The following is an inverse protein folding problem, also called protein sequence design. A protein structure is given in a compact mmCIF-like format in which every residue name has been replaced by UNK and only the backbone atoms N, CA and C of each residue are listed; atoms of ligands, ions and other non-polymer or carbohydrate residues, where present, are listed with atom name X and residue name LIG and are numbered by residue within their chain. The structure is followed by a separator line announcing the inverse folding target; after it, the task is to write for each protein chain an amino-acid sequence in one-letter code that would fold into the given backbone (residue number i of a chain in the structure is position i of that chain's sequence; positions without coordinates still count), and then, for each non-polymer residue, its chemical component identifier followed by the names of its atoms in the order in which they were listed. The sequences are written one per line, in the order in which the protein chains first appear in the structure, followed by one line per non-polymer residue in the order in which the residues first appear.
data_IF_303320587757
#
_entry.id   IF_303320587757
#
_cell.length_a   1.000
_cell.length_b   1.000
_cell.length_c   1.000
_cell.angle_alpha   90.00
_cell.angle_beta   90.00
_cell.angle_gamma   90.00
#
_symmetry.space_group_name_H-M   'P 1'
#
loop_
_entity.id
_entity.type
_entity.pdbx_description
1 polymer ?
#
# COMPACT_ATOMS: atom_id res chain seq x y z
N UNK A 1 28.54 -3.63 -64.88
CA UNK A 1 27.54 -4.04 -63.58
C UNK A 1 27.29 -2.98 -62.85
N UNK A 2 25.79 -2.67 -62.79
CA UNK A 2 25.28 -1.57 -62.23
C UNK A 2 24.91 -2.34 -60.89
N UNK A 3 25.38 -1.21 -60.12
CA UNK A 3 24.75 -1.61 -58.29
C UNK A 3 23.62 -1.14 -58.72
N UNK A 4 22.50 -1.77 -58.33
CA UNK A 4 21.22 -1.47 -57.80
C UNK A 4 21.01 -1.46 -56.17
N UNK A 5 21.42 -0.16 -55.69
CA UNK A 5 21.76 -0.17 -54.38
C UNK A 5 19.72 0.10 -53.84
N UNK A 6 19.12 -0.73 -53.61
CA UNK A 6 17.95 -0.82 -53.24
C UNK A 6 17.61 -0.33 -52.29
N UNK A 7 17.44 1.18 -52.18
CA UNK A 7 17.24 2.29 -51.08
C UNK A 7 16.42 1.63 -50.38
N UNK A 8 16.49 0.44 -49.06
CA UNK A 8 15.43 0.23 -48.34
C UNK A 8 15.11 1.39 -47.22
N UNK A 9 13.57 2.53 -47.99
CA UNK A 9 13.12 3.48 -47.42
C UNK A 9 13.07 2.79 -46.30
N UNK A 10 13.89 2.90 -45.03
CA UNK A 10 12.67 3.03 -44.10
C UNK A 10 11.64 3.43 -43.54
N UNK A 11 10.88 3.03 -42.42
CA UNK A 11 9.31 3.76 -42.59
C UNK A 11 9.51 5.36 -42.74
N UNK A 12 8.60 5.71 -43.19
CA UNK A 12 8.23 7.51 -43.87
C UNK A 12 8.25 8.11 -42.79
N UNK A 13 8.83 9.17 -42.61
CA UNK A 13 8.51 10.18 -41.29
C UNK A 13 7.43 10.72 -41.09
N UNK A 14 6.58 10.82 -41.69
CA UNK A 14 4.94 10.95 -41.54
C UNK A 14 4.61 9.76 -41.33
N UNK A 15 4.93 8.49 -41.31
CA UNK A 15 4.27 7.28 -40.50
C UNK A 15 4.71 7.29 -38.96
N UNK A 16 6.36 7.54 -38.80
CA UNK A 16 7.14 7.52 -37.78
C UNK A 16 6.57 8.61 -36.48
N UNK A 17 6.58 9.77 -37.32
CA UNK A 17 6.27 10.92 -35.86
C UNK A 17 4.88 10.74 -35.28
N UNK A 18 3.46 10.43 -35.87
CA UNK A 18 2.65 9.97 -35.18
C UNK A 18 2.74 8.67 -34.53
N UNK A 19 3.33 8.19 -34.49
CA UNK A 19 3.24 6.34 -33.39
C UNK A 19 4.26 6.76 -32.40
N UNK A 20 5.45 7.57 -33.10
CA UNK A 20 6.63 8.40 -31.97
C UNK A 20 5.48 8.79 -30.55
N UNK A 21 4.79 9.66 -31.13
CA UNK A 21 4.06 10.75 -30.23
C UNK A 21 3.09 10.02 -29.48
N UNK A 22 2.46 8.84 -30.00
CA UNK A 22 1.32 8.40 -29.45
C UNK A 22 2.16 7.63 -28.06
N UNK A 23 3.54 6.66 -28.48
CA UNK A 23 4.10 5.96 -27.83
C UNK A 23 4.38 6.86 -26.73
N UNK A 24 4.82 7.86 -26.36
CA UNK A 24 5.16 8.96 -25.15
C UNK A 24 4.08 9.08 -24.65
N UNK A 25 2.75 10.09 -25.40
CA UNK A 25 1.58 9.70 -24.25
C UNK A 25 1.36 8.65 -23.31
N UNK A 26 1.08 7.50 -24.49
CA UNK A 26 1.15 6.44 -23.45
C UNK A 26 2.43 5.70 -22.68
N UNK A 27 3.30 6.13 -22.36
CA UNK A 27 4.11 6.41 -21.88
C UNK A 27 3.82 7.27 -20.44
N UNK A 28 3.60 8.17 -21.09
CA UNK A 28 3.30 9.47 -20.06
C UNK A 28 1.77 9.35 -18.70
N UNK A 29 0.63 8.67 -19.47
CA UNK A 29 -0.38 8.45 -18.71
C UNK A 29 0.11 6.93 -18.10
N UNK A 30 0.96 6.21 -18.69
CA UNK A 30 1.09 4.99 -17.61
C UNK A 30 1.99 5.36 -16.52
N UNK A 31 2.88 6.49 -16.19
CA UNK A 31 3.82 7.19 -15.24
C UNK A 31 2.96 7.79 -14.37
N UNK A 32 2.12 8.56 -14.69
CA UNK A 32 0.62 9.22 -13.89
C UNK A 32 0.40 8.07 -13.51
N UNK A 33 -0.26 7.10 -14.08
CA UNK A 33 -1.12 6.12 -13.07
C UNK A 33 -0.52 5.36 -11.88
N UNK A 34 1.04 5.03 -11.95
CA UNK A 34 1.98 4.71 -11.30
C UNK A 34 1.86 5.51 -10.26
N UNK A 35 2.17 6.64 -10.56
CA UNK A 35 2.36 7.99 -9.66
C UNK A 35 1.19 7.93 -8.55
N UNK A 36 0.22 8.15 -9.17
CA UNK A 36 -1.31 7.86 -8.27
C UNK A 36 -1.62 7.01 -7.46
N UNK A 37 -0.76 5.83 -7.82
CA UNK A 37 -0.79 4.24 -6.70
C UNK A 37 0.07 4.55 -5.92
N UNK A 38 1.21 5.59 -5.93
CA UNK A 38 1.93 6.24 -4.96
C UNK A 38 1.46 7.04 -4.40
N UNK A 39 0.67 7.71 -4.51
CA UNK A 39 0.37 8.94 -3.73
C UNK A 39 -1.15 8.22 -2.69
N UNK A 40 -1.96 7.39 -3.65
CA UNK A 40 -2.84 6.94 -3.34
C UNK A 40 -2.21 5.96 -0.99
N UNK A 41 -1.10 5.06 -1.62
CA UNK A 41 -0.42 4.56 -0.43
C UNK A 41 0.29 6.12 0.35
N UNK A 42 0.11 6.83 0.13
CA UNK A 42 1.19 8.07 1.02
C UNK A 42 2.62 8.28 0.55
N UNK A 43 2.69 7.46 -0.53
CA UNK A 43 4.54 7.50 -1.17
C UNK A 43 4.64 8.25 -2.38
N UNK A 44 6.11 9.02 -1.99
CA UNK A 44 6.29 9.89 -3.28
C UNK A 44 5.89 9.46 -4.45
N UNK A 45 4.98 10.22 -5.76
CA UNK A 45 4.96 9.96 -6.47
C UNK A 45 5.74 10.36 -7.69
N UNK A 46 6.93 10.96 -7.05
CA UNK A 46 7.64 10.77 -8.29
C UNK A 46 9.36 9.50 -8.23
N UNK A 47 8.86 8.93 -6.94
CA UNK A 47 9.44 7.62 -7.21
C UNK A 47 9.16 6.27 -7.76
N UNK A 48 8.30 6.47 -8.34
CA UNK A 48 7.78 5.65 -9.78
C UNK A 48 8.49 5.84 -10.90
N UNK A 49 9.30 6.44 -10.84
CA UNK A 49 9.70 7.21 -12.16
C UNK A 49 10.99 6.37 -12.43
N UNK A 50 12.32 6.59 -10.78
CA UNK A 50 13.36 6.19 -10.86
C UNK A 50 13.17 4.83 -10.65
N UNK A 51 14.00 3.64 -11.59
CA UNK A 51 14.07 2.39 -11.77
C UNK A 51 14.82 1.75 -10.34
N UNK A 52 14.38 0.89 -10.23
CA UNK A 52 14.48 -0.17 -8.61
C UNK A 52 14.14 0.57 -7.82
N UNK A 53 14.02 2.19 -7.44
CA UNK A 53 13.65 2.92 -5.76
C UNK A 53 12.07 2.67 -6.29
N UNK A 54 11.56 2.51 -7.57
CA UNK A 54 10.12 2.75 -8.17
C UNK A 54 9.50 1.24 -7.54
N UNK A 55 10.38 0.20 -7.79
CA UNK A 55 9.85 -1.32 -6.88
C UNK A 55 10.21 -1.27 -5.44
N UNK A 56 11.17 -0.77 -4.97
CA UNK A 56 11.40 -0.74 -3.40
C UNK A 56 9.99 0.21 -2.85
N UNK A 57 9.61 0.94 -3.33
CA UNK A 57 8.48 1.77 -2.73
C UNK A 57 7.03 0.62 -2.91
N UNK A 58 7.12 -0.25 -4.36
CA UNK A 58 6.37 -0.74 -4.21
C UNK A 58 6.24 -2.44 -3.41
N UNK A 59 7.53 -2.77 -2.99
CA UNK A 59 7.62 -3.43 -1.72
C UNK A 59 7.25 -2.70 -0.35
N UNK A 60 7.45 -1.83 -0.15
CA UNK A 60 6.75 -1.04 1.33
C UNK A 60 5.05 -0.85 1.00
N UNK A 61 4.73 -0.02 0.30
CA UNK A 61 3.08 -0.23 -0.08
C UNK A 61 2.66 -1.74 0.04
N UNK A 62 3.13 -3.03 0.21
CA UNK A 62 2.45 -4.16 -0.24
C UNK A 62 3.12 -4.65 1.14
N UNK A 63 3.93 -4.32 2.22
CA UNK A 63 4.59 -4.52 3.37
C UNK A 63 5.32 -5.64 3.38
N UNK A 64 6.32 -5.85 1.90
CA UNK A 64 7.35 -7.33 2.34
C UNK A 64 8.67 -6.22 2.20
N UNK A 65 9.66 -7.04 3.16
CA UNK A 65 11.30 -6.80 2.94
C UNK A 65 11.80 -6.34 1.72
N UNK A 66 12.46 -5.25 2.44
CA UNK A 66 13.55 -4.62 0.93
C UNK A 66 14.10 -5.44 0.03
N UNK A 67 15.22 -6.36 0.78
CA UNK A 67 15.32 -7.40 0.48
C UNK A 67 14.99 -8.36 -1.03
N UNK A 68 13.84 -8.35 -0.98
CA UNK A 68 12.75 -8.78 -2.14
C UNK A 68 13.77 -8.19 -3.76
N UNK A 69 14.04 -6.95 -3.28
CA UNK A 69 14.43 -6.63 -4.27
C UNK A 69 15.49 -7.05 -5.13
N UNK A 70 16.19 -7.98 -4.38
CA UNK A 70 17.62 -8.58 -4.37
C UNK A 70 16.89 -10.18 -5.44
N UNK A 71 16.22 -10.37 -5.31
CA UNK A 71 15.36 -12.01 -5.46
C UNK A 71 14.91 -11.57 -7.06
N UNK A 72 14.29 -10.15 -7.02
CA UNK A 72 14.35 -10.08 -8.58
C UNK A 72 15.50 -9.95 -9.59
N UNK A 73 16.38 -10.10 -8.95
CA UNK A 73 17.93 -9.72 -9.72
C UNK A 73 18.09 -11.55 -10.23
N UNK A 74 17.53 -12.48 -9.78
CA UNK A 74 17.12 -13.97 -10.21
C UNK A 74 16.49 -14.31 -11.40
N UNK A 75 16.85 -14.87 -12.15
CA UNK A 75 15.95 -15.06 -13.22
C UNK A 75 14.99 -16.52 -12.53
N UNK A 76 13.91 -16.39 -13.19
CA UNK A 76 12.97 -17.08 -12.90
C UNK A 76 12.36 -17.00 -11.43
N UNK A 77 13.14 -16.79 -10.51
CA UNK A 77 12.55 -16.57 -8.94
C UNK A 77 12.14 -14.92 -9.29
N UNK A 78 12.21 -13.92 -10.11
CA UNK A 78 11.83 -12.78 -10.35
C UNK A 78 10.15 -12.92 -10.46
N UNK A 79 9.48 -13.74 -11.25
CA UNK A 79 8.48 -14.12 -11.87
C UNK A 79 7.29 -14.67 -10.64
N UNK A 80 8.28 -15.58 -9.87
CA UNK A 80 7.52 -15.72 -8.61
C UNK A 80 6.82 -14.99 -7.58
N UNK A 81 7.84 -13.53 -7.93
CA UNK A 81 8.48 -12.76 -6.33
C UNK A 81 7.45 -11.65 -7.67
N UNK A 82 7.36 -11.43 -8.89
CA UNK A 82 6.51 -10.49 -9.47
C UNK A 82 5.02 -10.72 -9.20
N UNK A 83 4.83 -11.24 -9.26
CA UNK A 83 2.86 -12.54 -9.26
C UNK A 83 3.08 -12.72 -7.16
N UNK A 84 3.51 -12.79 -6.45
CA UNK A 84 2.93 -12.44 -5.32
C UNK A 84 3.04 -10.86 -4.80
N UNK A 85 3.97 -10.40 -5.51
CA UNK A 85 3.82 -8.68 -5.31
C UNK A 85 2.07 -8.09 -5.62
N UNK A 86 2.53 -8.59 -6.80
CA UNK A 86 1.03 -7.98 -7.72
C UNK A 86 -0.37 -8.45 -6.98
N UNK A 87 0.06 -9.84 -6.70
CA UNK A 87 -1.81 -10.19 -5.64
C UNK A 87 -1.28 -9.21 -4.42
N UNK A 88 -0.47 -8.95 -3.60
CA UNK A 88 -0.31 -8.12 -2.64
C UNK A 88 -1.00 -6.72 -2.54
N UNK A 89 -0.23 -6.27 -3.96
CA UNK A 89 -0.56 -4.87 -4.12
C UNK A 89 -2.48 -4.61 -4.83
N UNK A 90 -3.04 -5.84 -5.34
CA UNK A 90 -4.30 -5.75 -5.92
C UNK A 90 -4.62 -5.49 -3.94
N UNK A 91 -4.66 -6.92 -3.29
CA UNK A 91 -5.41 -6.65 -2.06
C UNK A 91 -4.73 -5.53 -1.17
N UNK A 92 -3.62 -4.70 -1.22
CA UNK A 92 -3.60 -3.60 -0.58
C UNK A 92 -4.64 -3.04 -0.94
N UNK A 93 -5.05 -2.38 -1.89
CA UNK A 93 -6.05 -1.71 -2.22
C UNK A 93 -7.88 -2.47 -2.43
N UNK A 94 -7.64 -2.92 -1.95
CA UNK A 94 -9.17 -3.65 -1.40
C UNK A 94 -9.46 -4.68 -2.80
N UNK A 95 -8.81 -4.82 -3.60
CA UNK A 95 -8.94 -6.02 -5.16
C UNK A 95 -8.89 -7.36 -4.55
N UNK A 96 -10.15 -8.19 -4.87
CA UNK A 96 -9.71 -9.48 -4.95
C UNK A 96 -8.52 -10.32 -5.88
N UNK A 97 -8.75 -11.70 -5.93
CA UNK A 97 -8.00 -12.53 -6.70
C UNK A 97 -7.71 -12.36 -8.45
N UNK A 98 -9.07 -11.90 -8.68
CA UNK A 98 -9.55 -11.68 -10.37
C UNK A 98 -8.93 -10.78 -11.08
N UNK A 99 -8.53 -9.59 -10.14
CA UNK A 99 -8.01 -8.51 -10.58
C UNK A 99 -6.46 -8.63 -10.31
N UNK A 100 -6.19 -9.39 -9.63
CA UNK A 100 -4.77 -9.67 -9.47
C UNK A 100 -4.26 -10.16 -10.73
N UNK A 101 -5.13 -10.62 -11.08
CA UNK A 101 -4.96 -11.56 -12.76
C UNK A 101 -4.73 -10.40 -13.73
N UNK A 102 -5.29 -9.92 -13.45
CA UNK A 102 -5.77 -8.26 -14.27
C UNK A 102 -4.38 -7.93 -14.10
N UNK A 103 -4.02 -6.99 -13.12
CA UNK A 103 -2.41 -7.08 -12.40
C UNK A 103 -1.10 -7.77 -13.44
N UNK A 104 -1.20 -8.82 -13.04
CA UNK A 104 -0.38 -9.96 -13.79
C UNK A 104 -0.05 -9.85 -15.14
N UNK A 105 -1.94 -9.99 -15.90
CA UNK A 105 -1.42 -10.35 -17.19
C UNK A 105 -1.25 -8.86 -18.36
N UNK A 106 -2.24 -7.70 -17.40
CA UNK A 106 -2.21 -6.22 -18.07
C UNK A 106 -1.98 -5.18 -17.01
N UNK A 107 -0.54 -5.49 -16.33
CA UNK A 107 -0.25 -4.66 -15.57
C UNK A 107 -0.31 -3.16 -15.77
N UNK A 108 -0.31 -2.70 -17.14
CA UNK A 108 -0.55 -1.29 -17.40
C UNK A 108 -1.90 -0.79 -16.97
N UNK A 109 -2.92 -1.68 -17.51
CA UNK A 109 -4.56 -1.64 -17.51
C UNK A 109 -4.45 -1.23 -16.09
N UNK A 110 -4.23 -2.45 -15.02
CA UNK A 110 -4.64 -2.87 -13.70
C UNK A 110 -3.64 -1.36 -12.91
N UNK A 111 -2.33 -1.27 -13.43
CA UNK A 111 -2.50 0.03 -12.58
C UNK A 111 -3.12 1.93 -12.75
N UNK A 112 -3.57 1.89 -14.03
CA UNK A 112 -4.77 2.60 -14.83
C UNK A 112 -5.63 2.38 -13.56
N UNK A 113 -6.33 1.51 -13.45
CA UNK A 113 -7.50 1.13 -12.76
C UNK A 113 -7.29 1.44 -11.27
N UNK A 114 -6.03 0.89 -10.81
CA UNK A 114 -5.80 1.34 -9.13
C UNK A 114 -5.89 3.27 -9.11
N UNK A 115 -4.83 3.52 -9.94
CA UNK A 115 -4.26 4.51 -10.35
C UNK A 115 -5.34 6.09 -10.33
N UNK A 116 -6.24 5.57 -11.46
CA UNK A 116 -7.28 6.63 -11.65
C UNK A 116 -8.74 6.33 -11.46
N UNK A 117 -8.76 5.03 -10.91
CA UNK A 117 -10.02 4.77 -10.72
C UNK A 117 -10.34 4.82 -8.75
N UNK A 118 -11.56 4.33 -8.49
CA UNK A 118 -12.27 4.83 -7.00
C UNK A 118 -11.38 4.24 -6.06
N UNK A 119 -10.34 2.50 -5.94
CA UNK A 119 -10.06 2.19 -5.63
C UNK A 119 -8.98 2.79 -4.29
N UNK A 120 -9.03 2.42 -2.79
CA UNK A 120 -8.28 2.87 -1.83
C UNK A 120 -7.41 2.53 -1.65
N UNK A 121 -6.41 3.02 -0.48
CA UNK A 121 -5.34 1.76 0.11
C UNK A 121 -5.58 1.59 1.21
N UNK A 122 -5.68 0.42 1.20
CA UNK A 122 -6.33 -0.02 2.78
C UNK A 122 -5.13 -0.51 3.81
N UNK A 123 -4.17 -0.74 3.52
CA UNK A 123 -2.17 -1.02 4.38
C UNK A 123 -1.61 -2.13 3.50
N UNK A 124 -0.42 -2.11 4.49
CA UNK A 124 0.67 -3.23 3.54
C UNK A 124 -0.12 -4.49 3.96
N UNK A 125 -0.73 -5.23 3.41
CA UNK A 125 -1.56 -6.73 3.47
C UNK A 125 -0.58 -7.86 4.10
N UNK A 126 0.80 -7.65 3.37
CA UNK A 126 1.53 -9.05 3.29
C UNK A 126 2.83 -8.59 4.75
N UNK A 127 2.48 -6.99 5.54
CA UNK A 127 3.34 -6.91 6.95
C UNK A 127 2.20 -7.92 7.47
N UNK A 128 3.59 -8.80 9.20
CA UNK A 128 2.44 -9.82 9.69
C UNK A 128 1.55 -8.31 11.17
N UNK A 129 2.48 -7.73 11.21
CA UNK A 129 1.59 -6.93 12.17
C UNK A 129 0.22 -5.97 11.33
N UNK A 130 0.09 -5.77 10.36
CA UNK A 130 -0.98 -5.05 9.70
C UNK A 130 -2.10 -6.70 9.81
N UNK A 131 -1.61 -7.75 9.12
CA UNK A 131 -2.23 -9.13 8.89
C UNK A 131 -2.96 -9.10 10.96
N UNK A 132 -2.14 -9.46 11.49
CA UNK A 132 -2.46 -9.52 12.75
C UNK A 132 -3.59 -8.88 13.29
N UNK A 133 -3.50 -7.61 13.15
CA UNK A 133 -4.59 -6.36 13.29
C UNK A 133 -5.87 -6.60 12.68
N UNK A 134 -6.07 -7.59 12.06
CA UNK A 134 -7.23 -7.95 11.32
C UNK A 134 -7.08 -7.27 10.39
N UNK A 135 -6.19 -6.75 9.48
CA UNK A 135 -5.81 -6.66 8.07
C UNK A 135 -6.88 -6.50 6.81
N UNK A 136 -8.05 -6.24 7.10
CA UNK A 136 -9.17 -5.41 6.21
C UNK A 136 -10.15 -4.63 7.56
N UNK A 137 -10.26 -3.53 7.45
CA UNK A 137 -11.42 -2.91 7.66
C UNK A 137 -12.57 -3.96 6.94
N UNK A 138 -13.52 -3.94 7.78
CA UNK A 138 -15.31 -4.99 7.82
C UNK A 138 -15.47 -3.90 6.35
N UNK A 139 -16.15 -3.62 5.73
CA UNK A 139 -16.89 -2.99 4.74
C UNK A 139 -17.33 -1.26 5.30
N UNK A 140 -16.34 -0.42 4.75
CA UNK A 140 -16.87 0.98 4.77
C UNK A 140 -15.91 1.84 5.67
N UNK A 141 -15.13 1.35 6.19
CA UNK A 141 -14.10 2.60 6.77
C UNK A 141 -12.94 2.57 5.99
N UNK A 142 -12.39 3.58 5.45
CA UNK A 142 -11.38 3.38 4.34
C UNK A 142 -10.53 4.82 5.70
N UNK A 143 -9.34 4.59 6.41
CA UNK A 143 -8.42 5.77 7.11
C UNK A 143 -8.13 6.89 6.40
N UNK A 144 -8.24 7.65 6.54
CA UNK A 144 -7.96 9.28 5.96
C UNK A 144 -6.44 9.59 6.20
N UNK A 145 -5.78 9.58 5.38
CA UNK A 145 -4.43 10.25 5.44
C UNK A 145 -3.59 10.44 6.04
N UNK A 146 -2.43 9.37 5.98
CA UNK A 146 -1.52 9.54 7.48
C UNK A 146 -0.45 8.45 6.97
N UNK A 147 0.83 8.67 7.09
CA UNK A 147 1.66 7.43 7.48
C UNK A 147 1.48 6.72 8.60
N UNK A 148 1.08 5.01 8.87
CA UNK A 148 1.25 4.93 9.45
C UNK A 148 3.15 4.41 10.02
N UNK A 149 3.31 5.56 11.07
CA UNK A 149 5.08 5.39 11.48
C UNK A 149 5.25 4.01 11.31
N UNK A 150 7.03 3.89 10.63
CA UNK A 150 7.76 2.72 10.58
C UNK A 150 7.35 2.22 11.88
N UNK A 151 6.31 0.90 12.09
CA UNK A 151 6.54 0.25 12.88
C UNK A 151 8.27 -0.84 12.91
N UNK A 152 8.51 -0.25 14.42
CA UNK A 152 10.08 -0.62 14.51
C UNK A 152 9.48 -2.25 14.75
N UNK A 153 10.54 -3.01 14.28
CA UNK A 153 10.75 -4.70 14.43
C UNK A 153 10.31 -5.01 15.73
N UNK A 154 9.80 -5.98 16.00
CA UNK A 154 9.04 -6.74 17.42
C UNK A 154 10.31 -6.76 17.95
N UNK A 155 10.56 -6.29 19.10
CA UNK A 155 11.86 -7.11 20.35
C UNK A 155 11.02 -8.29 20.41
N UNK A 156 11.86 -9.66 19.85
CA UNK A 156 12.01 -10.61 20.58
C UNK A 156 11.67 -11.14 21.47
N UNK A 157 10.74 -12.01 22.04
CA UNK A 157 10.37 -12.28 23.26
C UNK A 157 11.68 -12.54 24.16
N UNK A 158 11.69 -12.04 25.25
CA UNK A 158 12.42 -12.08 26.49
C UNK A 158 12.43 -13.57 26.92
N UNK A 159 13.21 -13.68 27.15
CA UNK A 159 13.39 -15.38 27.91
C UNK A 159 13.52 -14.77 29.11
N UNK A 160 12.35 -15.25 30.57
CA UNK A 160 12.35 -14.27 31.61
C UNK A 160 13.75 -14.73 32.48
N UNK A 161 14.30 -13.60 32.81
CA UNK A 161 15.81 -13.67 33.13
C UNK A 161 15.24 -13.84 34.91
N UNK A 162 15.69 -14.74 35.77
CA UNK A 162 15.22 -14.34 37.35
C UNK A 162 16.34 -13.22 37.77
N UNK A 163 15.68 -12.31 38.72
CA UNK A 163 15.93 -10.64 38.86
C UNK A 163 17.47 -10.47 39.80
N UNK A 164 17.70 -9.59 39.38
CA UNK A 164 19.09 -9.03 39.90
C UNK A 164 18.20 -7.85 40.66
N UNK A 165 18.78 -7.67 42.01
CA UNK A 165 18.52 -6.65 43.00
C UNK A 165 18.53 -5.48 42.48
N UNK A 166 17.67 -4.35 41.64
CA UNK A 166 17.61 -2.47 42.13
C UNK A 166 18.72 -1.81 42.56
N UNK A 167 19.35 -1.59 41.20
CA UNK A 167 20.30 -0.22 42.06
C UNK A 167 19.51 1.60 42.20
N UNK A 168 20.37 1.89 43.29
CA UNK A 168 19.24 3.62 43.29
C UNK A 168 19.15 4.21 42.03
N UNK A 169 18.60 5.16 41.81
CA UNK A 169 18.61 5.91 40.54
C UNK A 169 19.35 7.22 40.74
N UNK A 170 19.73 7.47 39.42
CA UNK A 170 20.72 9.55 39.45
C UNK A 170 19.76 10.41 39.49
N UNK A 171 19.50 11.02 40.16
CA UNK A 171 19.00 12.46 40.12
C UNK A 171 18.66 13.41 38.69
N UNK A 172 17.70 13.67 38.47
CA UNK A 172 17.14 14.33 37.39
C UNK A 172 17.91 15.95 37.24
N UNK A 173 18.36 16.18 36.17
CA UNK A 173 19.15 17.31 35.71
C UNK A 173 17.94 18.52 34.86
N UNK A 174 18.01 19.68 35.08
CA UNK A 174 16.92 20.76 35.17
C UNK A 174 17.00 21.20 33.38
N UNK A 175 15.70 21.19 33.05
CA UNK A 175 15.71 21.44 31.39
C UNK A 175 15.21 22.94 31.13
N UNK A 176 16.04 23.38 30.02
CA UNK A 176 15.84 24.47 29.27
C UNK A 176 14.54 25.20 29.32
N UNK A 177 14.07 26.41 29.23
CA UNK A 177 13.14 26.80 28.53
C UNK A 177 12.72 26.82 27.18
N UNK A 178 12.12 26.42 26.22
CA UNK A 178 11.92 26.52 25.09
C UNK A 178 10.68 27.61 24.59
N UNK A 179 10.84 29.12 24.52
CA UNK A 179 9.36 30.17 23.95
C UNK A 179 9.38 30.05 22.89
N UNK A 180 8.47 29.97 21.87
CA UNK A 180 8.51 30.55 20.62
C UNK A 180 7.21 30.70 20.16
N UNK A 181 7.73 31.96 19.51
CA UNK A 181 6.40 33.39 19.14
C UNK A 181 4.95 32.01 18.10
N UNK A 182 3.67 32.70 18.57
CA UNK A 182 2.83 31.99 18.28
C UNK A 182 2.32 32.73 16.91
N UNK A 183 1.64 31.69 16.20
CA UNK A 183 1.53 32.41 14.64
C UNK A 183 -0.22 32.71 14.60
N UNK A 184 -0.67 33.51 13.69
CA UNK A 184 -1.95 33.76 14.20
C UNK A 184 -2.55 32.72 12.98
N UNK A 185 -3.71 31.92 13.07
CA UNK A 185 -4.73 31.10 12.71
C UNK A 185 -5.91 31.48 12.19
N UNK A 186 -5.16 30.94 10.92
CA UNK A 186 -7.02 31.17 9.88
C UNK A 186 -7.77 31.13 10.04
N UNK A 187 -9.19 31.34 9.58
CA UNK A 187 -10.64 31.30 10.26
C UNK A 187 -11.39 29.90 9.86
N UNK A 188 -12.09 29.80 10.97
CA UNK A 188 -12.73 28.62 11.13
C UNK A 188 -13.79 28.39 10.23
N UNK A 189 -14.09 27.53 9.18
CA UNK A 189 -15.38 27.73 8.36
C UNK A 189 -16.81 26.69 9.36
N UNK A 190 -17.99 27.11 8.85
CA UNK A 190 -19.05 26.54 9.93
C UNK A 190 -19.45 25.08 9.33
N UNK A 191 -19.50 24.30 10.75
CA UNK A 191 -20.13 23.27 10.00
C UNK A 191 -21.49 22.70 9.48
N UNK A 192 -21.43 21.43 8.95
CA UNK A 192 -22.49 21.45 8.22
C UNK A 192 -23.55 21.21 9.55
N UNK A 193 -24.94 20.87 9.17
CA UNK A 193 -26.23 20.30 10.33
C UNK A 193 -26.12 19.07 10.43
N UNK A 194 -26.18 18.33 11.27
CA UNK A 194 -26.36 17.01 12.03
C UNK A 194 -27.47 16.80 10.93
N UNK A 195 -27.15 15.34 10.57
CA UNK A 195 -28.40 14.78 10.35
C UNK A 195 -29.27 13.38 11.48
N UNK A 196 -30.13 13.57 11.84
CA UNK A 196 -30.93 12.77 12.67
C UNK A 196 -30.59 11.69 12.81
N UNK A 197 -30.53 10.95 13.76
CA UNK A 197 -29.97 9.69 14.17
C UNK A 197 -31.16 8.09 13.58
N UNK A 198 -30.23 6.94 12.99
CA UNK A 198 -31.28 6.68 12.53
C UNK A 198 -31.49 5.16 13.76
N UNK A 199 -33.12 4.68 13.76
CA UNK A 199 -33.61 3.72 14.37
C UNK A 199 -32.36 2.43 15.08
N UNK A 200 -32.37 2.30 15.82
CA UNK A 200 -31.95 1.10 16.79
C UNK A 200 -32.72 0.01 16.55
N UNK A 201 -31.90 -1.29 15.73
CA UNK A 201 -32.58 -2.67 15.74
C UNK A 201 -32.89 -3.39 16.70
N UNK A 202 -33.94 -4.30 16.71
CA UNK A 202 -34.19 -5.16 17.95
C UNK A 202 -33.56 -6.10 18.34
N UNK A 203 -32.66 -6.24 18.94
CA UNK A 203 -32.29 -7.41 19.48
C UNK A 203 -32.19 -8.63 18.87
N UNK A 204 -30.89 -9.71 18.89
CA UNK A 204 -31.78 -11.04 18.83
C UNK A 204 -31.94 -11.81 19.90
N UNK A 205 -33.20 -12.49 20.31
CA UNK A 205 -33.13 -13.46 20.91
C UNK A 205 -32.45 -14.40 21.37
N UNK A 206 -31.78 -14.57 22.60
CA UNK A 206 -30.72 -15.65 23.54
C UNK A 206 -31.40 -17.15 23.10
N UNK A 207 -30.78 -17.54 22.51
CA UNK A 207 -31.33 -19.58 22.41
C UNK A 207 -30.66 -20.37 23.87
N UNK A 208 -31.71 -20.91 24.30
CA UNK A 208 -31.76 -21.56 25.62
C UNK A 208 -30.93 -22.23 25.78
N UNK A 209 -30.24 -22.75 27.02
CA UNK A 209 -29.39 -23.65 27.52
C UNK A 209 -29.53 -25.08 27.06
N UNK A 210 -28.85 -25.83 26.84
CA UNK A 210 -28.30 -27.27 26.93
C UNK A 210 -28.87 -28.09 27.67
N UNK A 211 -29.70 -28.91 27.65
CA UNK A 211 -30.07 -30.07 28.90
C UNK A 211 -29.08 -30.70 29.13
N UNK A 212 -28.57 -30.96 30.48
CA UNK A 212 -27.84 -31.77 31.08
C UNK A 212 -28.08 -33.36 31.12
N UNK A 213 -27.17 -34.36 30.49
CA UNK A 213 -27.53 -35.70 30.32
C UNK A 213 -27.52 -36.71 31.52
N UNK A 214 -28.16 -37.03 32.38
CA UNK A 214 -27.74 -37.88 32.84
C UNK A 214 -27.14 -39.31 33.36
N UNK A 215 -25.67 -39.09 34.18
CA UNK A 215 -25.49 -40.29 34.50
C UNK A 215 -26.30 -41.31 34.98
N UNK A 216 -25.60 -42.38 34.91
CA UNK A 216 -26.53 -43.99 35.30
C UNK A 216 -26.26 -44.93 34.75
N UNK A 217 -25.42 -46.08 35.36
CA UNK A 217 -24.77 -47.54 35.32
C UNK A 217 -24.69 -48.22 33.81
#
# INVERSE_FOLDING_TARGET
MQYDYSYNSGPDAAAVLPVTILGFAVMAVIVVAMWKVFTKAGQPGWASIIPFYNTYIVLKIVGRPGWWLLLLLIPLVNLVIIIMIMIDLAKAFGKGGGFAVVLILFGFIGFCILGFGSARYVGPVADPAFAAGGGYPPHGGYPQGGYPQQGGYPQQQAYAQPGYPQQPGYPAQPGYPQQAPAQPGYPQQPGYPQQGGYPQQPGYPQQGGYPQQPYGQ
#
